data_IF_143193192889
#
_entry.id   IF_143193192889
#
_cell.length_a   1.000
_cell.length_b   1.000
_cell.length_c   1.000
_cell.angle_alpha   90.00
_cell.angle_beta   90.00
_cell.angle_gamma   90.00
#
_symmetry.space_group_name_H-M   'P 1'
#
loop_
_entity.id
_entity.type
_entity.pdbx_description
1 polymer ?
#
# COMPACT_ATOMS: atom_id res chain seq x y z
N UNK A 1 9.78 -33.70 40.99
CA UNK A 1 10.14 -32.86 39.90
C UNK A 1 9.64 -31.61 39.73
N UNK A 2 10.35 -30.71 39.59
CA UNK A 2 9.35 -29.39 39.47
C UNK A 2 9.70 -28.86 38.08
N UNK A 3 8.36 -28.96 37.32
CA UNK A 3 8.45 -28.73 35.90
C UNK A 3 8.09 -27.01 36.03
N UNK A 4 9.29 -26.89 35.13
CA UNK A 4 9.56 -24.90 34.99
C UNK A 4 8.23 -24.87 33.70
N UNK A 5 7.76 -23.89 33.51
CA UNK A 5 7.03 -23.12 33.25
C UNK A 5 7.74 -22.55 32.07
N UNK A 6 8.05 -22.54 30.74
CA UNK A 6 8.28 -21.78 29.94
C UNK A 6 7.46 -20.55 29.03
N UNK A 7 7.38 -19.67 29.83
CA UNK A 7 6.26 -18.43 28.91
C UNK A 7 7.47 -18.25 28.09
N UNK A 8 6.83 -18.68 26.73
CA UNK A 8 7.08 -17.58 25.78
C UNK A 8 6.45 -16.41 25.50
N UNK A 9 7.03 -15.24 25.25
CA UNK A 9 6.21 -14.41 25.17
C UNK A 9 6.28 -13.88 23.96
N UNK A 10 4.80 -13.77 23.26
CA UNK A 10 4.99 -13.36 22.10
C UNK A 10 4.43 -11.89 22.22
N UNK A 11 5.13 -11.27 21.84
CA UNK A 11 5.28 -9.50 21.73
C UNK A 11 4.49 -9.51 20.13
N UNK A 12 3.03 -9.34 19.91
CA UNK A 12 2.65 -9.32 19.21
C UNK A 12 2.88 -7.10 18.84
N UNK A 13 3.81 -7.28 18.31
CA UNK A 13 3.79 -5.49 17.71
C UNK A 13 2.54 -4.92 16.87
N UNK A 14 1.42 -5.07 17.45
CA UNK A 14 0.44 -4.57 16.78
C UNK A 14 0.49 -2.76 16.25
N UNK A 15 1.12 -2.43 15.18
CA UNK A 15 1.21 -1.50 14.26
C UNK A 15 0.02 -0.88 14.02
N UNK A 16 -0.77 -0.21 15.07
CA UNK A 16 -2.27 0.36 14.11
C UNK A 16 -1.88 1.58 13.75
N UNK A 17 -1.75 1.62 12.45
CA UNK A 17 -1.47 2.94 11.84
C UNK A 17 -2.76 3.25 10.95
N UNK A 18 -3.53 4.39 11.52
CA UNK A 18 -4.60 4.71 10.93
C UNK A 18 -4.11 5.10 9.04
N UNK A 19 -4.81 3.83 8.45
CA UNK A 19 -4.38 3.75 7.03
C UNK A 19 -5.79 5.07 6.72
N UNK A 20 -5.12 5.88 6.15
CA UNK A 20 -6.42 6.79 5.03
C UNK A 20 -5.92 6.61 4.16
N UNK A 21 -6.95 6.48 3.02
CA UNK A 21 -6.90 6.04 1.74
C UNK A 21 -7.25 7.62 0.94
N UNK A 22 -5.98 7.91 -0.04
CA UNK A 22 -5.42 8.62 -0.64
C UNK A 22 -5.12 8.22 -1.91
N UNK A 23 -5.38 9.04 -3.32
CA UNK A 23 -4.39 8.91 -4.28
C UNK A 23 -3.53 9.22 -4.31
N UNK A 24 -2.48 8.24 -4.79
CA UNK A 24 -1.34 8.25 -4.40
C UNK A 24 -0.76 9.72 -4.48
N UNK A 25 -0.44 10.52 -3.19
CA UNK A 25 0.71 11.92 -3.23
C UNK A 25 1.53 11.59 -4.16
N UNK A 26 2.40 12.78 -4.40
CA UNK A 26 3.57 12.65 -4.90
C UNK A 26 4.49 12.39 -3.59
N UNK A 27 5.42 11.15 -3.81
CA UNK A 27 6.21 10.67 -3.24
C UNK A 27 5.82 9.27 -2.34
N UNK A 28 4.47 9.44 -2.15
CA UNK A 28 3.69 8.16 -1.41
C UNK A 28 4.05 6.95 -2.31
N UNK A 29 4.79 6.33 -1.71
CA UNK A 29 5.16 4.47 -1.97
C UNK A 29 4.17 3.87 -1.52
N UNK A 30 3.88 2.97 -2.77
CA UNK A 30 2.83 2.23 -2.67
C UNK A 30 3.44 0.70 -3.13
N UNK A 31 2.12 -0.52 -3.25
CA UNK A 31 2.63 -1.91 -3.20
C UNK A 31 1.74 -1.95 -4.80
N UNK A 32 2.29 -2.10 -5.85
CA UNK A 32 2.13 -2.29 -7.43
C UNK A 32 1.64 -4.17 -7.21
N UNK A 33 0.52 -5.02 -7.46
CA UNK A 33 0.85 -6.24 -7.41
C UNK A 33 -0.44 -7.00 -8.32
N UNK A 34 -0.01 -8.08 -8.75
CA UNK A 34 -0.98 -8.84 -9.40
C UNK A 34 -0.83 -10.56 -8.84
N UNK A 35 -1.93 -11.55 -8.50
CA UNK A 35 -1.46 -12.66 -8.55
C UNK A 35 -0.98 -13.37 -9.60
N UNK A 36 -0.62 -14.42 -9.49
CA UNK A 36 0.08 -15.38 -10.48
C UNK A 36 -0.63 -15.93 -11.68
N UNK A 37 -2.15 -15.35 -11.52
CA UNK A 37 -2.90 -15.80 -12.64
C UNK A 37 -3.50 -14.56 -13.34
N UNK A 38 -2.46 -13.68 -12.91
CA UNK A 38 -3.45 -11.88 -13.08
C UNK A 38 -4.91 -11.62 -12.38
N UNK A 39 -5.28 -11.86 -11.69
CA UNK A 39 -6.52 -11.97 -10.73
C UNK A 39 -6.10 -12.50 -9.25
N UNK A 40 -7.10 -11.95 -8.37
CA UNK A 40 -6.95 -10.24 -8.65
C UNK A 40 -5.89 -9.20 -8.94
N UNK A 41 -5.91 -8.15 -9.65
CA UNK A 41 -5.24 -7.14 -10.08
C UNK A 41 -5.29 -5.62 -9.69
N UNK A 42 -4.36 -5.65 -8.31
CA UNK A 42 -4.05 -4.05 -7.89
C UNK A 42 -2.64 -3.47 -8.22
N UNK A 43 -3.20 -3.26 -9.83
CA UNK A 43 -2.26 -2.37 -10.37
C UNK A 43 -2.18 -1.29 -11.34
N UNK A 44 -3.41 -0.49 -10.79
CA UNK A 44 -3.66 0.98 -11.06
C UNK A 44 -2.29 2.31 -10.01
N UNK A 45 -2.88 2.14 -9.17
CA UNK A 45 -2.53 3.19 -8.02
C UNK A 45 -2.48 3.28 -6.66
N UNK A 46 -2.32 3.77 -5.85
CA UNK A 46 -2.89 3.49 -4.27
C UNK A 46 -4.53 3.84 -4.58
N UNK A 47 -4.84 4.11 -5.27
CA UNK A 47 -6.50 4.80 -5.00
C UNK A 47 -7.41 3.03 -4.64
N UNK A 48 -7.08 2.38 -4.56
CA UNK A 48 -7.53 1.12 -4.12
C UNK A 48 -8.88 0.36 -5.29
N UNK A 49 -8.37 0.91 -6.28
CA UNK A 49 -9.96 -0.07 -7.14
C UNK A 49 -9.16 -0.09 -8.47
N UNK A 50 -9.49 -0.79 -9.37
CA UNK A 50 -9.40 -1.50 -10.61
C UNK A 50 -10.73 -2.02 -11.30
N UNK A 51 -10.60 -1.70 -12.14
CA UNK A 51 -11.25 -2.42 -13.71
C UNK A 51 -10.53 -2.66 -14.62
N UNK A 52 -10.70 -4.10 -15.08
CA UNK A 52 -9.82 -4.70 -16.12
C UNK A 52 -10.27 -4.64 -17.32
N UNK A 53 -9.76 -3.38 -18.17
CA UNK A 53 -10.41 -3.07 -19.15
C UNK A 53 -11.25 -4.50 -20.35
N UNK A 54 -10.09 -5.87 -20.24
CA UNK A 54 -10.91 -6.57 -20.86
C UNK A 54 -12.26 -7.55 -20.86
N UNK A 55 -12.30 -7.53 -19.56
CA UNK A 55 -13.03 -8.57 -18.88
C UNK A 55 -14.15 -7.62 -18.13
N UNK A 56 -14.13 -6.16 -17.65
CA UNK A 56 -15.17 -6.11 -16.73
C UNK A 56 -14.86 -6.02 -15.39
N UNK A 57 -13.66 -7.11 -14.88
CA UNK A 57 -13.47 -7.39 -13.85
C UNK A 57 -13.14 -6.16 -12.84
N UNK A 58 -13.96 -5.99 -11.68
CA UNK A 58 -13.42 -5.25 -10.56
C UNK A 58 -12.56 -5.62 -9.47
N UNK A 59 -11.64 -5.22 -8.95
CA UNK A 59 -10.97 -5.05 -8.09
C UNK A 59 -10.95 -3.98 -7.16
N UNK A 60 -11.03 -4.45 -5.54
CA UNK A 60 -10.71 -3.50 -4.51
C UNK A 60 -10.44 -3.59 -3.55
N UNK A 61 -9.79 -2.69 -2.82
CA UNK A 61 -8.62 -3.36 -1.97
C UNK A 61 -8.47 -1.45 -1.30
N UNK A 62 -7.73 -1.60 0.02
CA UNK A 62 -7.24 -0.80 0.97
C UNK A 62 -5.69 -0.83 0.97
N UNK A 63 -5.63 0.35 0.38
CA UNK A 63 -3.87 0.71 -0.15
C UNK A 63 -3.09 1.40 1.72
N UNK A 64 -2.16 0.94 1.81
CA UNK A 64 -1.46 1.33 3.27
C UNK A 64 -0.24 1.86 2.66
N UNK A 65 -0.13 3.41 2.38
CA UNK A 65 1.24 4.08 1.90
C UNK A 65 2.08 4.78 3.26
N UNK A 66 3.27 5.18 2.17
CA UNK A 66 4.00 6.04 3.07
C UNK A 66 5.04 7.03 2.37
N UNK A 67 4.55 8.00 3.05
CA UNK A 67 5.55 9.23 2.32
C UNK A 67 7.12 9.21 2.35
N UNK A 68 7.52 8.96 1.51
CA UNK A 68 9.12 9.01 1.36
C UNK A 68 9.74 9.89 0.79
N UNK A 69 9.88 11.03 1.77
CA UNK A 69 11.11 12.55 1.55
C UNK A 69 12.21 12.18 2.12
N UNK A 70 12.62 11.22 2.76
CA UNK A 70 14.04 11.26 3.57
C UNK A 70 14.10 10.15 3.32
N UNK A 71 15.38 10.00 3.96
CA UNK A 71 16.19 8.67 4.72
C UNK A 71 15.62 7.59 5.67
N UNK A 72 15.16 6.84 5.26
CA UNK A 72 14.45 5.76 6.61
C UNK A 72 14.39 3.94 6.23
N UNK A 73 12.83 4.06 7.14
CA UNK A 73 12.78 2.64 6.99
C UNK A 73 10.89 2.66 6.54
N UNK A 74 10.32 2.21 5.33
CA UNK A 74 8.98 2.09 5.50
C UNK A 74 8.22 1.32 5.26
N UNK A 75 7.12 1.56 5.19
CA UNK A 75 6.17 -0.08 5.15
C UNK A 75 5.13 0.18 4.77
N UNK A 76 4.56 -0.10 3.93
CA UNK A 76 3.64 -0.15 2.15
C UNK A 76 2.50 -1.27 2.63
N UNK A 77 1.38 -1.69 2.50
CA UNK A 77 0.88 -2.87 3.01
C UNK A 77 -0.49 -2.92 1.37
N UNK A 78 -1.10 -3.72 1.72
CA UNK A 78 -2.18 -4.20 1.07
C UNK A 78 -3.35 -5.03 1.83
N UNK A 79 -4.60 -4.50 1.97
CA UNK A 79 -5.40 -5.17 3.00
C UNK A 79 -6.89 -4.99 2.33
N UNK A 80 -8.09 -5.70 2.66
CA UNK A 80 -9.61 -5.76 2.66
C UNK A 80 -9.72 -5.84 1.05
N UNK A 81 -8.97 -7.05 0.35
CA UNK A 81 -9.22 -7.01 -1.04
C UNK A 81 -10.33 -7.62 -1.39
N UNK A 82 -11.09 -7.35 -2.41
CA UNK A 82 -12.02 -7.90 -3.19
C UNK A 82 -12.01 -7.86 -4.45
N UNK A 83 -12.97 -9.10 -5.26
CA UNK A 83 -12.98 -9.11 -6.71
C UNK A 83 -14.31 -9.06 -6.73
N UNK A 84 -14.72 -8.68 -8.82
CA UNK A 84 -15.87 -9.08 -8.58
C UNK A 84 -15.63 -10.85 -8.76
N UNK A 85 -17.38 -11.16 -8.60
CA UNK A 85 -17.49 -12.97 -8.23
C UNK A 85 -19.04 -13.08 -8.11
N UNK A 86 -19.46 -13.97 -7.67
CA UNK A 86 -20.99 -14.33 -8.08
C UNK A 86 -21.67 -15.06 -6.77
N UNK A 87 -22.72 -13.59 -6.75
CA UNK A 87 -23.04 -14.61 -5.21
C UNK A 87 -23.42 -15.83 -5.10
N UNK A 88 -23.56 -16.64 -4.39
CA UNK A 88 -23.98 -17.93 -4.53
C UNK A 88 -25.49 -18.37 -4.41
N UNK A 89 -26.18 -17.09 -3.34
CA UNK A 89 -27.41 -16.98 -3.27
C UNK A 89 -28.56 -16.81 -4.09
N UNK A 90 -27.92 -15.63 -5.00
CA UNK A 90 -28.97 -14.86 -5.90
C UNK A 90 -28.26 -15.24 -7.61
N UNK A 91 -27.06 -15.38 -7.28
CA UNK A 91 -26.56 -15.68 -8.87
C UNK A 91 -25.93 -14.36 -9.47
N UNK A 92 -26.19 -13.11 -8.89
CA UNK A 92 -25.36 -11.50 -8.96
C UNK A 92 -24.38 -11.63 -9.33
N UNK A 93 -23.65 -10.81 -9.47
CA UNK A 93 -21.86 -10.82 -9.77
C UNK A 93 -22.29 -9.71 -8.39
N UNK A 94 -20.91 -9.45 -7.98
CA UNK A 94 -20.64 -8.53 -6.58
C UNK A 94 -19.07 -8.43 -6.50
N UNK A 95 -18.89 -7.76 -5.58
CA UNK A 95 -17.73 -7.78 -5.34
C UNK A 95 -17.50 -8.83 -3.69
N UNK A 96 -16.66 -9.81 -3.75
CA UNK A 96 -16.30 -10.81 -2.61
C UNK A 96 -15.01 -10.60 -2.20
N UNK A 97 -14.78 -11.24 -1.01
CA UNK A 97 -13.56 -11.16 -0.70
C UNK A 97 -12.32 -12.18 -1.34
N UNK A 98 -11.42 -11.77 -1.67
CA UNK A 98 -10.45 -12.19 -2.76
C UNK A 98 -9.37 -12.63 -1.91
N UNK A 99 -9.14 -14.07 -2.44
CA UNK A 99 -7.09 -14.08 -1.91
C UNK A 99 -6.60 -13.81 -2.82
N UNK A 100 -5.36 -13.48 -2.64
CA UNK A 100 -3.78 -13.43 -3.40
C UNK A 100 -3.36 -14.58 -3.33
N UNK A 101 -2.56 -15.22 -4.74
CA UNK A 101 -1.97 -15.95 -4.92
C UNK A 101 -0.85 -16.18 -5.98
N UNK A 102 0.40 -16.39 -5.61
CA UNK A 102 1.42 -16.28 -6.37
C UNK A 102 1.64 -14.89 -6.51
N UNK A 103 2.75 -14.26 -7.63
CA UNK A 103 2.49 -13.30 -8.41
C UNK A 103 3.09 -13.26 -9.73
N UNK A 104 2.14 -12.62 -10.26
CA UNK A 104 2.78 -12.24 -11.48
C UNK A 104 3.85 -10.02 -11.73
N UNK A 105 2.90 -9.66 -10.97
CA UNK A 105 3.78 -8.65 -10.80
C UNK A 105 3.73 -8.27 -9.25
N UNK A 106 5.05 -7.78 -8.69
CA UNK A 106 4.87 -7.57 -7.37
C UNK A 106 5.88 -6.25 -7.16
N UNK A 107 5.40 -4.69 -6.76
CA UNK A 107 6.69 -3.81 -6.89
C UNK A 107 6.19 -3.22 -5.93
N UNK A 108 7.58 -2.19 -5.04
CA UNK A 108 6.41 -1.00 -4.52
C UNK A 108 7.28 0.20 -5.52
N UNK A 109 6.75 1.09 -5.93
CA UNK A 109 6.46 2.73 -6.75
C UNK A 109 6.60 3.38 -5.70
N UNK A 110 6.94 4.33 -5.94
CA UNK A 110 7.25 5.74 -5.33
C UNK A 110 7.26 6.77 -6.46
N UNK A 111 6.00 7.44 -6.69
CA UNK A 111 5.95 8.45 -7.70
C UNK A 111 6.58 9.57 -7.63
N UNK A 112 7.29 10.18 -8.81
CA UNK A 112 8.19 11.13 -9.03
C UNK A 112 9.47 11.06 -8.21
N UNK A 113 10.14 10.17 -7.36
CA UNK A 113 11.43 10.59 -6.30
C UNK A 113 12.44 10.20 -7.57
N UNK A 114 12.41 9.37 -8.11
CA UNK A 114 13.85 9.18 -9.14
C UNK A 114 13.68 10.46 -10.08
N UNK A 115 12.62 11.32 -10.64
CA UNK A 115 12.70 12.95 -10.80
C UNK A 115 13.53 12.84 -10.17
N UNK A 116 13.26 13.37 -8.73
CA UNK A 116 13.43 14.17 -7.81
C UNK A 116 14.98 14.33 -7.73
N UNK A 117 15.20 12.81 -7.35
CA UNK A 117 16.88 12.04 -7.26
C UNK A 117 18.06 12.83 -8.55
N UNK A 118 17.10 13.03 -9.07
CA UNK A 118 18.26 12.89 -10.26
C UNK A 118 18.81 11.38 -10.63
N UNK A 119 17.58 10.70 -10.68
CA UNK A 119 18.01 9.31 -11.48
C UNK A 119 16.72 8.79 -12.10
N UNK A 120 16.12 9.33 -12.55
CA UNK A 120 14.86 9.60 -13.42
C UNK A 120 14.81 9.72 -15.55
N UNK A 121 14.60 9.61 -15.76
CA UNK A 121 14.86 9.55 -17.48
C UNK A 121 15.48 10.51 -17.89
N UNK A 122 15.31 12.01 -17.08
CA UNK A 122 15.94 13.32 -17.35
C UNK A 122 17.37 13.52 -17.25
N UNK A 123 17.53 12.98 -16.29
CA UNK A 123 18.62 13.13 -15.73
C UNK A 123 20.06 13.41 -16.54
N UNK A 124 21.62 13.59 -16.04
CA UNK A 124 22.57 13.29 -16.73
C UNK A 124 23.25 12.44 -16.58
N UNK A 125 23.69 11.29 -17.57
CA UNK A 125 24.18 10.06 -17.78
C UNK A 125 23.22 8.82 -17.37
N UNK A 126 21.50 9.17 -18.01
CA UNK A 126 21.05 8.47 -17.83
C UNK A 126 20.45 7.90 -19.28
N UNK A 127 20.19 6.90 -19.17
CA UNK A 127 19.79 6.01 -20.44
C UNK A 127 18.33 5.22 -20.50
N UNK A 128 17.49 5.40 -21.52
CA UNK A 128 16.05 4.94 -21.52
C UNK A 128 16.66 3.53 -22.07
N UNK A 129 17.54 2.74 -22.37
CA UNK A 129 17.77 1.54 -23.14
C UNK A 129 18.45 0.51 -22.10
N UNK A 130 19.11 1.65 -20.91
CA UNK A 130 19.51 0.90 -19.80
C UNK A 130 18.98 -0.36 -19.58
N UNK A 131 19.20 -1.56 -18.88
CA UNK A 131 18.97 -2.57 -18.29
C UNK A 131 18.10 -1.97 -16.89
N UNK A 132 17.50 -2.78 -16.41
CA UNK A 132 16.94 -2.45 -14.92
C UNK A 132 17.98 -2.86 -13.70
N UNK A 133 19.22 -3.62 -13.81
CA UNK A 133 20.64 -3.56 -13.54
C UNK A 133 21.34 -2.52 -13.36
N UNK A 134 21.35 -1.89 -14.74
CA UNK A 134 22.13 -0.82 -15.17
C UNK A 134 21.48 0.76 -14.69
N UNK A 135 19.99 1.08 -14.36
CA UNK A 135 19.42 1.37 -13.63
C UNK A 135 19.60 1.65 -12.40
N UNK A 136 19.58 0.63 -11.54
CA UNK A 136 20.24 0.39 -10.05
C UNK A 136 21.67 0.67 -10.07
N UNK A 137 22.17 0.16 -10.95
CA UNK A 137 24.13 0.69 -10.91
C UNK A 137 23.95 2.37 -11.14
N UNK A 138 23.15 3.29 -11.87
CA UNK A 138 23.42 4.44 -12.06
C UNK A 138 22.70 5.13 -10.87
N UNK A 139 21.21 4.52 -10.23
CA UNK A 139 20.99 4.79 -9.08
C UNK A 139 21.81 5.30 -7.85
N UNK A 140 22.89 4.02 -7.78
CA UNK A 140 23.32 3.85 -6.78
C UNK A 140 24.51 4.58 -7.10
N UNK A 141 25.24 5.04 -7.95
CA UNK A 141 26.22 5.84 -8.18
C UNK A 141 26.05 7.28 -7.95
N UNK A 142 24.38 7.44 -7.91
CA UNK A 142 24.14 9.28 -7.57
C UNK A 142 24.02 8.98 -6.00
N UNK A 143 24.34 7.57 -5.20
CA UNK A 143 24.00 7.56 -3.57
C UNK A 143 22.64 7.12 -2.73
N UNK A 144 21.84 6.60 -4.44
CA UNK A 144 20.48 5.94 -3.66
C UNK A 144 20.56 4.26 -3.53
N UNK A 145 19.92 4.18 -2.39
CA UNK A 145 20.09 2.77 -2.06
C UNK A 145 19.12 2.53 -1.43
N UNK A 146 18.72 1.23 -1.43
CA UNK A 146 17.20 0.28 -1.22
C UNK A 146 17.89 -1.07 -0.17
N UNK A 147 17.84 -1.71 1.33
CA UNK A 147 17.91 -2.25 1.95
C UNK A 147 16.92 -2.99 2.62
N UNK A 148 17.36 -3.60 3.29
CA UNK A 148 15.94 -4.25 4.12
C UNK A 148 15.10 -4.55 4.15
N UNK A 149 14.49 -5.27 2.58
CA UNK A 149 13.41 -5.54 2.19
C UNK A 149 12.75 -6.98 2.89
N UNK A 150 11.74 -6.69 3.22
CA UNK A 150 11.10 -7.68 3.76
C UNK A 150 9.50 -7.72 3.28
N UNK A 151 8.91 -8.76 3.00
CA UNK A 151 7.52 -9.21 2.93
C UNK A 151 6.85 -9.95 3.66
N UNK A 152 6.08 -9.60 4.55
CA UNK A 152 4.88 -10.41 5.35
C UNK A 152 3.47 -10.71 4.59
N UNK A 153 3.10 -11.92 4.61
CA UNK A 153 1.81 -11.89 4.34
C UNK A 153 0.87 -12.25 5.43
N UNK A 154 -0.49 -12.05 5.25
CA UNK A 154 -1.52 -12.34 6.45
C UNK A 154 -2.43 -13.15 6.08
N UNK A 155 -2.90 -14.27 6.30
CA UNK A 155 -3.60 -15.53 5.83
C UNK A 155 -4.39 -15.72 6.99
N UNK A 156 -6.00 -15.83 7.44
CA UNK A 156 -6.70 -15.95 8.03
C UNK A 156 -6.16 -15.54 9.34
N UNK A 157 -5.46 -14.64 9.68
CA UNK A 157 -5.20 -13.73 11.06
C UNK A 157 -3.79 -14.29 10.91
N UNK A 158 -3.15 -15.24 10.86
CA UNK A 158 -2.00 -15.55 10.90
C UNK A 158 -0.47 -15.09 9.83
N UNK A 159 0.64 -14.49 10.48
CA UNK A 159 1.61 -13.52 9.82
C UNK A 159 2.72 -14.50 9.47
N UNK A 160 2.84 -14.61 8.13
CA UNK A 160 4.01 -15.10 8.19
C UNK A 160 5.28 -14.69 7.02
N UNK A 161 6.54 -14.14 7.36
CA UNK A 161 7.17 -13.80 6.92
C UNK A 161 8.00 -14.75 5.53
N UNK A 162 7.96 -14.12 4.52
CA UNK A 162 8.25 -14.35 2.87
C UNK A 162 9.54 -14.37 2.90
N UNK A 163 10.74 -15.46 2.52
CA UNK A 163 12.22 -15.38 2.41
C UNK A 163 12.72 -14.65 1.31
N UNK A 164 13.47 -13.60 1.17
CA UNK A 164 14.17 -12.66 0.54
C UNK A 164 15.28 -12.73 0.42
N UNK A 165 15.46 -12.32 -1.00
CA UNK A 165 17.27 -12.59 -1.24
C UNK A 165 16.86 -10.98 -1.51
N UNK A 166 17.74 -10.24 -0.66
CA UNK A 166 17.62 -8.84 -1.33
C UNK A 166 18.53 -8.69 -2.51
N UNK A 167 19.36 -9.31 -2.94
CA UNK A 167 20.64 -8.91 -3.33
C UNK A 167 19.90 -9.32 -5.46
N UNK A 168 19.38 -9.99 -5.37
CA UNK A 168 18.24 -9.81 -6.40
C UNK A 168 17.19 -8.97 -6.41
N UNK A 169 16.60 -8.16 -5.94
CA UNK A 169 16.23 -7.16 -5.60
C UNK A 169 17.15 -5.86 -6.85
N UNK A 170 15.64 -5.36 -7.98
CA UNK A 170 16.04 -4.49 -8.53
C UNK A 170 15.68 -2.63 -8.25
N UNK A 171 16.23 -1.58 -8.31
CA UNK A 171 15.34 -0.55 -8.28
C UNK A 171 16.11 0.69 -8.89
N UNK A 172 14.81 1.59 -9.03
CA UNK A 172 15.20 2.47 -9.71
C UNK A 172 14.38 3.47 -11.04
N UNK A 173 14.50 4.15 -11.60
CA UNK A 173 13.60 4.42 -12.87
C UNK A 173 13.90 2.86 -13.79
N UNK A 174 13.07 2.15 -13.00
CA UNK A 174 13.04 0.64 -14.12
C UNK A 174 11.92 1.08 -15.48
N UNK A 175 11.06 1.74 -15.22
CA UNK A 175 10.13 2.05 -16.50
C UNK A 175 10.35 3.34 -17.19
N UNK A 176 10.86 4.18 -17.04
CA UNK A 176 11.96 5.17 -17.07
C UNK A 176 9.83 6.08 -17.59
N UNK A 177 9.37 6.42 -15.87
CA UNK A 177 8.41 6.81 -15.83
C UNK A 177 8.41 7.81 -14.72
N UNK A 178 9.74 7.90 -14.17
CA UNK A 178 10.27 9.35 -13.25
C UNK A 178 10.22 8.57 -11.71
N UNK A 179 9.47 7.39 -11.60
CA UNK A 179 8.74 6.93 -10.12
C UNK A 179 10.45 5.88 -9.93
N UNK A 180 10.34 6.35 -8.53
CA UNK A 180 11.47 5.08 -7.81
C UNK A 180 10.93 3.97 -7.67
N UNK A 181 10.94 2.89 -8.55
CA UNK A 181 10.85 1.36 -8.72
C UNK A 181 11.64 0.76 -7.17
N UNK A 182 11.13 0.29 -6.54
CA UNK A 182 11.73 -1.13 -6.10
C UNK A 182 11.06 -2.70 -6.80
N UNK A 183 11.34 -3.39 -7.46
CA UNK A 183 11.19 -4.28 -8.53
C UNK A 183 11.23 -5.93 -8.12
N UNK A 184 10.12 -6.55 -6.93
CA UNK A 184 10.39 -7.64 -6.34
C UNK A 184 10.67 -8.93 -7.42
N UNK A 185 9.57 -8.85 -7.83
CA UNK A 185 9.06 -9.68 -9.10
C UNK A 185 8.44 -9.17 -9.95
N UNK A 186 8.74 -9.55 -11.24
CA UNK A 186 8.17 -8.72 -12.29
C UNK A 186 7.91 -10.26 -13.97
N UNK A 187 6.75 -10.46 -13.66
CA UNK A 187 6.77 -11.95 -14.97
C UNK A 187 7.42 -11.33 -16.24
N UNK A 188 7.40 -10.24 -16.66
CA UNK A 188 7.68 -9.26 -18.10
C UNK A 188 9.37 -8.93 -17.82
N UNK A 189 9.94 -8.56 -16.56
CA UNK A 189 11.31 -7.44 -16.11
C UNK A 189 12.40 -8.97 -15.71
N UNK A 190 13.68 -8.58 -15.80
CA UNK A 190 14.25 -9.17 -15.58
C UNK A 190 14.27 -9.92 -14.06
N UNK A 191 13.55 -9.98 -13.00
CA UNK A 191 13.50 -10.16 -11.24
C UNK A 191 12.72 -11.41 -11.77
N UNK A 192 11.69 -11.89 -13.13
CA UNK A 192 11.64 -13.33 -13.77
C UNK A 192 12.34 -14.59 -13.81
N UNK A 193 13.50 -14.01 -14.18
CA UNK A 193 14.51 -15.49 -14.37
C UNK A 193 15.57 -15.53 -13.30
N UNK A 194 15.60 -14.92 -12.19
CA UNK A 194 16.31 -14.87 -11.09
C UNK A 194 15.59 -14.19 -9.94
N UNK A 195 14.50 -14.34 -9.35
CA UNK A 195 13.61 -14.01 -8.40
C UNK A 195 14.04 -14.09 -7.01
N UNK A 196 14.02 -12.99 -6.42
CA UNK A 196 14.27 -12.63 -5.17
C UNK A 196 13.55 -13.30 -4.05
N UNK A 197 12.46 -14.28 -4.35
CA UNK A 197 11.18 -15.27 -3.25
C UNK A 197 10.64 -15.95 -4.50
N UNK A 198 10.92 -17.19 -3.94
CA UNK A 198 9.66 -18.22 -4.38
C UNK A 198 8.12 -17.50 -4.57
N UNK A 199 7.09 -17.28 -5.95
CA UNK A 199 6.21 -16.88 -6.08
C UNK A 199 5.06 -17.66 -5.07
N UNK A 200 5.45 -18.78 -5.03
CA UNK A 200 4.34 -19.98 -4.59
C UNK A 200 4.32 -19.36 -2.89
N UNK A 201 4.72 -19.03 -2.41
CA UNK A 201 5.03 -18.47 -1.26
C UNK A 201 4.01 -16.88 -0.85
N UNK A 202 3.90 -16.20 -1.76
CA UNK A 202 3.03 -15.48 -1.37
C UNK A 202 1.37 -16.25 -1.96
N UNK A 203 0.65 -15.62 -0.42
CA UNK A 203 -0.45 -16.13 0.07
C UNK A 203 -1.15 -15.50 1.25
N UNK A 204 -2.56 -14.75 0.42
CA UNK A 204 -3.02 -14.01 1.61
C UNK A 204 -4.37 -13.60 1.39
N UNK A 205 -4.84 -13.77 2.31
CA UNK A 205 -6.31 -12.90 2.30
C UNK A 205 -6.76 -12.04 3.03
N UNK A 206 -6.46 -11.62 3.91
CA UNK A 206 -6.00 -10.33 5.02
C UNK A 206 -5.43 -9.20 4.51
N UNK A 207 -3.92 -9.44 4.67
CA UNK A 207 -2.64 -8.23 4.11
C UNK A 207 -1.83 -9.02 3.55
N UNK A 208 -0.90 -7.80 2.75
CA UNK A 208 0.32 -7.63 2.62
C UNK A 208 1.05 -6.87 2.77
N UNK A 209 2.01 -6.98 4.21
CA UNK A 209 3.33 -5.64 3.98
C UNK A 209 4.40 -6.04 3.46
N UNK A 210 4.83 -5.06 2.83
CA UNK A 210 6.72 -4.61 2.60
C UNK A 210 7.08 -3.41 3.66
N UNK A 211 8.39 -3.70 4.09
CA UNK A 211 8.77 -2.95 5.04
C UNK A 211 10.36 -2.97 3.82
N UNK A 212 11.26 -1.82 3.86
CA UNK A 212 12.19 -1.38 3.11
C UNK A 212 12.60 -0.13 3.82
N UNK A 213 14.41 -0.17 3.48
CA UNK A 213 14.94 0.97 3.90
C UNK A 213 15.54 1.09 2.16
N UNK A 214 15.39 3.16 2.64
CA UNK A 214 16.05 4.03 1.26
C UNK A 214 16.78 4.51 1.99
N UNK A 215 17.55 4.71 1.35
CA UNK A 215 19.22 5.85 2.13
C UNK A 215 19.56 6.39 0.56
N UNK A 216 19.92 8.34 1.09
CA UNK A 216 20.46 8.87 0.00
C UNK A 216 19.58 10.23 -0.50
N UNK A 217 18.39 10.25 -0.23
CA UNK A 217 17.50 11.15 -0.07
C UNK A 217 17.98 12.75 0.80
N UNK A 218 18.41 12.30 1.71
CA UNK A 218 19.04 13.36 2.28
C UNK A 218 20.13 14.27 2.16
N UNK A 219 21.09 13.19 1.49
CA UNK A 219 22.38 13.96 0.62
C UNK A 219 22.18 14.78 -0.77
N UNK A 220 21.05 14.13 -0.67
CA UNK A 220 20.69 14.78 -2.56
C UNK A 220 20.09 15.89 -2.36
N UNK A 221 19.20 16.14 -1.77
CA UNK A 221 18.67 16.90 -1.26
C UNK A 221 18.78 17.52 -0.16
N UNK A 222 19.36 17.89 0.84
CA UNK A 222 19.75 18.39 1.91
C UNK A 222 18.94 18.54 3.10
N UNK A 223 17.39 17.29 2.74
CA UNK A 223 16.47 17.19 3.53
C UNK A 223 15.45 18.28 3.78
N UNK A 224 15.42 18.82 2.03
CA UNK A 224 14.35 19.68 0.79
C UNK A 224 13.35 19.47 0.93
N UNK A 225 12.58 17.76 0.77
CA UNK A 225 11.53 17.58 -0.06
C UNK A 225 10.88 18.17 1.06
N UNK A 226 9.88 18.67 0.21
CA UNK A 226 8.68 19.55 1.31
C UNK A 226 7.19 18.25 0.94
N UNK A 227 7.08 17.80 2.37
CA UNK A 227 5.90 16.93 1.78
C UNK A 227 4.83 17.16 1.23
N UNK A 228 3.65 16.32 0.40
CA UNK A 228 2.88 16.97 -0.43
C UNK A 228 1.82 17.92 0.60
N UNK A 229 1.33 18.37 -0.59
CA UNK A 229 0.17 19.08 0.38
C UNK A 229 -0.79 18.83 -0.11
N UNK A 230 -1.22 18.13 1.38
CA UNK A 230 -2.42 17.15 1.56
C UNK A 230 -3.97 18.06 1.84
N UNK A 231 -4.04 19.03 1.21
CA UNK A 231 -5.33 20.32 0.93
C UNK A 231 -6.50 18.72 0.72
N UNK A 232 -7.03 18.68 1.43
CA UNK A 232 -8.39 17.69 1.80
C UNK A 232 -9.21 18.04 0.46
N UNK A 233 -10.06 16.97 -0.25
CA UNK A 233 -11.15 17.70 -0.93
C UNK A 233 -11.66 18.90 -0.66
N UNK A 234 -11.60 19.83 -1.59
CA UNK A 234 -12.53 21.40 -1.35
C UNK A 234 -13.72 20.78 -1.00
N UNK A 235 -14.41 21.31 0.39
CA UNK A 235 -15.64 21.19 0.42
C UNK A 235 -16.76 21.53 -0.75
N UNK A 236 -16.93 21.05 -1.35
CA UNK A 236 -18.11 21.46 -2.57
C UNK A 236 -19.43 21.90 -2.17
N UNK A 237 -19.58 21.61 -0.86
CA UNK A 237 -20.64 22.46 -0.16
C UNK A 237 -21.30 23.98 0.27
N UNK A 238 -20.09 24.25 -0.67
CA UNK A 238 -20.37 26.05 -0.71
C UNK A 238 -22.38 26.06 -0.98
N UNK A 239 -22.83 26.78 -0.49
CA UNK A 239 -24.35 26.64 -0.74
C UNK A 239 -24.11 27.95 -2.45
N UNK A 240 -24.49 27.42 -3.72
CA UNK A 240 -24.85 28.29 -4.55
C UNK A 240 -25.69 29.42 -4.04
N UNK A 241 -25.28 30.48 -3.67
CA UNK A 241 -26.33 31.72 -3.11
C UNK A 241 -27.38 32.15 -4.40
N UNK A 242 -27.82 31.32 -4.54
CA UNK A 242 -29.30 31.32 -5.43
C UNK A 242 -29.51 33.09 -5.07
N UNK A 243 -29.42 33.96 -6.08
CA UNK A 243 -30.06 35.29 -5.84
C UNK A 243 -31.77 34.97 -5.89
N UNK A 244 -32.00 34.74 -5.00
CA UNK A 244 -34.10 34.86 -5.26
C UNK A 244 -34.66 36.10 -4.49
N UNK A 245 -34.95 36.92 -5.15
CA UNK A 245 -35.64 38.44 -4.43
C UNK A 245 -37.33 37.33 -4.80
N UNK A 246 -37.95 36.79 -4.38
CA UNK A 246 -39.17 36.24 -3.85
C UNK A 246 -39.69 35.50 -2.89
N UNK A 247 -40.46 35.75 -2.04
CA UNK A 247 -41.00 35.25 -0.89
C UNK A 247 -41.65 34.35 -1.06
N UNK A 248 -41.48 32.86 -0.69
CA UNK A 248 -42.01 31.46 -0.10
C UNK A 248 -41.87 31.60 0.92
N UNK A 249 -43.54 31.24 1.32
CA UNK A 249 -44.05 31.03 2.50
C UNK A 249 -44.15 29.30 2.64
N UNK A 250 -43.23 28.45 3.68
CA UNK A 250 -43.60 26.97 3.69
C UNK A 250 -42.78 26.69 5.18
N UNK A 251 -43.67 26.57 5.97
CA UNK A 251 -43.27 25.50 7.29
C UNK A 251 -42.48 24.19 6.82
N UNK A 252 -41.51 23.96 7.94
CA UNK A 252 -41.28 22.35 8.73
C UNK A 252 -39.94 21.89 7.57
N UNK A 253 -38.82 21.74 8.46
CA UNK A 253 -38.39 20.58 9.48
C UNK A 253 -36.95 21.04 9.43
N UNK A 254 -36.58 21.34 10.81
CA UNK A 254 -35.12 21.75 11.06
C UNK A 254 -34.10 20.35 11.24
N UNK A 255 -33.18 20.29 10.49
CA UNK A 255 -32.41 18.92 10.33
C UNK A 255 -31.48 19.34 11.03
N UNK A 256 -31.79 18.14 12.29
CA UNK A 256 -30.74 18.06 13.30
C UNK A 256 -29.98 17.31 12.74
N UNK A 257 -28.53 17.12 12.08
CA UNK A 257 -27.89 16.57 11.89
C UNK A 257 -26.34 16.61 13.13
N UNK A 258 -26.67 15.29 13.89
CA UNK A 258 -26.15 14.78 14.93
C UNK A 258 -24.72 14.49 13.81
N UNK A 259 -23.85 14.37 13.72
CA UNK A 259 -22.74 13.59 13.53
C UNK A 259 -21.88 12.98 14.88
N UNK A 260 -22.22 11.86 15.05
CA UNK A 260 -21.12 11.13 16.73
C UNK A 260 -19.95 11.02 15.57
N UNK A 261 -18.92 11.19 17.16
CA UNK A 261 -17.51 10.72 16.94
C UNK A 261 -17.25 10.49 18.41
N UNK A 262 -17.95 9.12 18.44
CA UNK A 262 -17.53 8.92 20.42
C UNK A 262 -16.87 7.71 19.82
N UNK A 263 -15.89 7.85 20.40
CA UNK A 263 -14.63 6.65 20.75
C UNK A 263 -15.16 5.87 21.82
N UNK A 264 -15.46 5.43 21.45
CA UNK A 264 -15.32 3.52 22.57
C UNK A 264 -14.86 2.82 22.67
N UNK A 265 -13.52 2.86 23.59
CA UNK A 265 -12.70 2.07 24.44
C UNK A 265 -13.50 0.94 25.18
N UNK A 266 -13.37 -0.03 24.57
CA UNK A 266 -13.44 -1.53 25.11
C UNK A 266 -12.63 -1.66 26.36
N UNK A 267 -12.03 -1.20 27.06
CA UNK A 267 -11.41 -2.04 28.26
C UNK A 267 -12.60 -3.02 28.69
N UNK A 268 -11.29 -4.15 28.93
CA UNK A 268 -11.61 -5.46 29.47
C UNK A 268 -12.39 -5.32 30.89
N UNK A 269 -13.31 -5.54 31.63
CA UNK A 269 -13.81 -5.89 33.27
C UNK A 269 -12.96 -7.22 33.19
N UNK A 270 -12.56 -7.48 34.06
CA UNK A 270 -11.93 -8.84 34.83
C UNK A 270 -13.42 -9.06 35.32
N UNK A 271 -14.02 -10.51 35.32
CA UNK A 271 -15.05 -11.35 35.93
C UNK A 271 -13.98 -11.73 37.28
N UNK A 272 -14.21 -11.33 38.66
CA UNK A 272 -13.71 -12.32 39.71
C UNK A 272 -15.39 -12.84 40.56
N UNK A 273 -15.35 -14.43 39.96
CA UNK A 273 -16.44 -14.76 40.55
C UNK A 273 -16.18 -14.93 41.69
N UNK A 274 -16.84 -14.09 43.04
CA UNK A 274 -17.00 -14.54 44.28
C UNK A 274 -18.51 -15.76 44.39
N UNK A 275 -17.77 -16.74 44.78
CA UNK A 275 -18.51 -18.31 45.60
C UNK A 275 -19.35 -17.92 46.75
N UNK A 276 -20.46 -17.35 46.90
CA UNK A 276 -21.59 -17.98 48.54
C UNK A 276 -21.94 -19.03 48.22
N UNK A 277 -21.54 -19.80 48.87
CA UNK A 277 -21.98 -20.77 50.19
C UNK A 277 -21.28 -21.34 50.91
#
# INVERSE_FOLDING_TARGET
MKLRKIMAGIVATSVAGTMAVAASAQYDAFVMYASGNWYPALIADASGHFEDPNSGAVTEWTSGTAEVTKDGTYTVSLSNIKGTGVDKETGEETLLPAACEGAAVFNVDIPDLATTLGIGGNSEGFDANMTPAEKMAFAKSKGVNVTDVKISVVTDGETTEVAVDSSKILFGDIENNGKLRIELYNQFGDTSKDAPFNTSDIFFNDSLNVTFTITGIDAITGGNIKPADTTAPADTTAPTTGDSTKPNTNTGVEGVAAVAGVALLAAGAVVVAKKRK
#
